data_IF_366221531006
#
_entry.id   IF_366221531006
#
_cell.length_a   1.000
_cell.length_b   1.000
_cell.length_c   1.000
_cell.angle_alpha   90.00
_cell.angle_beta   90.00
_cell.angle_gamma   90.00
#
_symmetry.space_group_name_H-M   'P 1'
#
loop_
_entity.id
_entity.type
_entity.pdbx_description
1 polymer ?
#
# COMPACT_ATOMS: atom_id res chain seq x y z
N UNK A 1 8.59 18.76 2.64
CA UNK A 1 9.77 20.24 2.14
C UNK A 1 8.71 21.11 3.11
N UNK A 2 9.75 22.24 3.60
CA UNK A 2 8.66 23.52 3.56
C UNK A 2 8.76 24.79 2.38
N UNK A 3 7.62 25.16 2.62
CA UNK A 3 7.15 26.55 1.22
C UNK A 3 6.48 27.36 2.27
N UNK A 4 7.04 27.95 2.47
CA UNK A 4 6.79 29.26 3.53
C UNK A 4 6.56 28.77 5.03
N UNK A 5 5.65 28.64 5.48
CA UNK A 5 4.81 28.54 6.66
C UNK A 5 4.62 26.77 6.89
N UNK A 6 4.43 26.46 5.25
CA UNK A 6 3.43 25.14 5.83
C UNK A 6 4.37 24.00 5.21
N UNK A 7 4.35 22.71 5.55
CA UNK A 7 5.35 21.65 5.32
C UNK A 7 4.22 20.56 4.67
N UNK A 8 5.04 20.44 3.76
CA UNK A 8 4.07 19.70 2.58
C UNK A 8 4.95 18.28 2.98
N UNK A 9 3.83 17.22 2.88
CA UNK A 9 4.17 15.69 2.89
C UNK A 9 4.51 15.21 1.37
N UNK A 10 5.56 14.44 1.57
CA UNK A 10 6.41 14.09 0.18
C UNK A 10 6.29 12.98 0.02
N UNK A 11 6.65 11.84 -0.63
CA UNK A 11 6.87 10.75 -0.57
C UNK A 11 8.46 10.79 -1.37
N UNK A 12 9.63 10.42 -1.28
CA UNK A 12 10.51 10.08 -2.26
C UNK A 12 10.87 8.72 -2.67
N UNK A 13 10.14 8.31 -3.43
CA UNK A 13 10.86 6.97 -3.90
C UNK A 13 12.33 6.82 -4.82
N UNK A 14 13.11 6.28 -4.73
CA UNK A 14 13.72 5.93 -5.00
C UNK A 14 14.18 4.24 -5.32
N UNK A 15 14.71 3.96 -6.54
CA UNK A 15 14.95 2.34 -6.79
C UNK A 15 16.08 2.21 -7.60
N UNK A 16 16.49 1.35 -7.77
CA UNK A 16 17.64 0.58 -8.36
C UNK A 16 17.22 -0.01 -9.74
N UNK A 17 18.09 0.22 -11.19
CA UNK A 17 17.69 -0.19 -12.34
C UNK A 17 18.70 -1.01 -13.09
N UNK A 18 19.42 -1.38 -14.37
CA UNK A 18 20.27 -1.84 -14.61
C UNK A 18 21.44 -0.82 -15.01
N UNK A 19 20.68 0.17 -15.44
CA UNK A 19 21.55 1.85 -15.66
C UNK A 19 22.05 2.75 -14.64
N UNK A 20 21.49 2.29 -12.98
CA UNK A 20 22.07 3.18 -11.63
C UNK A 20 20.49 2.93 -11.09
N UNK A 21 20.74 4.10 -10.39
CA UNK A 21 19.46 5.00 -9.53
C UNK A 21 18.71 5.49 -10.35
N UNK A 22 17.25 5.61 -10.41
CA UNK A 22 15.99 6.36 -10.87
C UNK A 22 15.00 6.79 -9.75
N UNK A 23 14.13 7.71 -9.60
CA UNK A 23 13.45 7.78 -8.69
C UNK A 23 12.20 8.94 -8.84
N UNK A 24 11.68 9.04 -8.07
CA UNK A 24 10.31 9.89 -8.20
C UNK A 24 10.01 10.71 -6.82
N UNK A 25 9.59 12.27 -7.07
CA UNK A 25 9.02 12.86 -6.24
C UNK A 25 7.24 12.72 -5.89
N UNK A 26 6.82 12.72 -5.10
CA UNK A 26 4.99 12.19 -5.26
C UNK A 26 4.58 12.92 -3.96
N UNK A 27 3.78 13.79 -4.74
CA UNK A 27 3.25 14.80 -3.46
C UNK A 27 1.58 14.80 -3.92
N UNK A 28 0.66 15.80 -2.88
CA UNK A 28 -0.63 15.92 -3.63
C UNK A 28 -0.89 16.84 -4.94
N UNK A 29 0.41 17.40 -5.37
CA UNK A 29 0.12 18.08 -6.84
C UNK A 29 0.72 17.09 -8.23
N UNK A 30 1.21 15.93 -7.47
CA UNK A 30 1.56 15.08 -8.71
C UNK A 30 2.63 14.38 -8.45
N UNK A 31 3.11 13.69 -9.76
CA UNK A 31 3.92 12.62 -9.65
C UNK A 31 5.63 12.97 -10.70
N UNK A 32 6.24 13.74 -10.30
CA UNK A 32 7.31 14.11 -10.94
C UNK A 32 8.49 13.16 -10.88
N UNK A 33 9.46 13.03 -12.09
CA UNK A 33 10.58 11.78 -12.26
C UNK A 33 11.47 13.02 -12.08
N UNK A 34 13.01 12.36 -11.09
CA UNK A 34 14.31 12.68 -10.84
C UNK A 34 15.02 12.47 -11.45
N UNK A 35 16.02 13.42 -12.00
CA UNK A 35 17.13 13.21 -12.77
C UNK A 35 18.50 13.18 -12.17
N UNK A 36 19.42 12.64 -12.66
CA UNK A 36 20.78 12.64 -12.18
C UNK A 36 20.86 11.99 -10.73
N UNK A 37 20.03 10.96 -10.51
CA UNK A 37 19.83 10.32 -9.19
C UNK A 37 20.86 9.53 -9.22
N UNK A 38 22.27 10.00 -8.29
CA UNK A 38 23.33 9.24 -7.49
C UNK A 38 23.07 8.87 -5.86
N UNK A 39 23.46 7.23 -5.79
CA UNK A 39 23.62 6.76 -3.92
C UNK A 39 25.10 6.17 -4.57
N UNK A 40 25.67 6.32 -3.19
CA UNK A 40 27.01 6.01 -3.02
C UNK A 40 27.43 6.56 -1.75
N UNK A 41 28.14 5.89 -0.56
CA UNK A 41 27.93 5.53 0.40
C UNK A 41 27.40 6.25 1.32
N UNK A 42 26.08 6.10 1.43
CA UNK A 42 24.79 6.37 2.15
C UNK A 42 24.42 8.13 1.31
N UNK A 43 25.33 8.41 0.70
CA UNK A 43 25.24 10.04 0.10
C UNK A 43 23.97 10.12 -0.77
N UNK A 44 22.62 10.79 -0.98
CA UNK A 44 22.18 10.36 -1.86
C UNK A 44 22.13 11.94 -2.68
N UNK A 45 21.87 12.16 -4.26
CA UNK A 45 21.66 13.05 -4.59
C UNK A 45 21.20 13.25 -5.83
N UNK A 46 20.17 13.96 -6.17
CA UNK A 46 18.96 14.13 -7.47
C UNK A 46 18.89 15.84 -7.96
N UNK A 47 18.41 15.72 -9.33
CA UNK A 47 17.84 16.51 -9.51
C UNK A 47 16.53 16.37 -10.04
N UNK A 48 14.74 17.50 -9.01
CA UNK A 48 14.24 17.94 -9.18
C UNK A 48 13.96 18.75 -10.48
N UNK A 49 12.79 18.39 -11.03
CA UNK A 49 12.00 19.62 -12.01
C UNK A 49 10.23 19.21 -11.48
N UNK A 50 10.13 20.89 -11.02
CA UNK A 50 9.04 20.90 -10.83
C UNK A 50 8.11 21.91 -11.61
N UNK A 51 6.86 21.69 -12.30
CA UNK A 51 6.18 22.52 -13.27
C UNK A 51 5.00 23.21 -12.20
N UNK A 52 5.14 24.35 -11.75
CA UNK A 52 4.00 25.11 -10.93
C UNK A 52 3.40 26.63 -11.56
N UNK A 53 2.64 25.95 -12.90
CA UNK A 53 1.54 27.30 -13.64
C UNK A 53 2.42 27.43 -14.71
N UNK A 54 2.58 26.53 -15.14
CA UNK A 54 3.47 26.77 -16.51
C UNK A 54 5.05 26.99 -16.25
N UNK A 55 5.58 27.28 -14.86
CA UNK A 55 6.79 28.00 -14.75
C UNK A 55 7.55 26.17 -14.41
N UNK A 56 8.53 26.11 -15.26
CA UNK A 56 9.25 24.97 -14.60
C UNK A 56 10.67 25.95 -13.68
N UNK A 57 10.53 24.94 -12.51
CA UNK A 57 11.75 24.98 -11.44
C UNK A 57 12.22 23.98 -11.25
N UNK A 58 13.77 24.00 -11.01
CA UNK A 58 14.88 23.41 -11.08
C UNK A 58 15.49 23.27 -9.63
N UNK A 59 15.43 22.48 -8.75
CA UNK A 59 15.87 21.97 -7.34
C UNK A 59 17.06 21.18 -7.62
N UNK A 60 18.33 20.86 -6.66
CA UNK A 60 19.36 20.00 -6.53
C UNK A 60 18.81 19.50 -4.91
N UNK A 61 18.71 17.95 -4.57
CA UNK A 61 18.91 18.16 -3.66
C UNK A 61 20.36 17.11 -3.38
N UNK A 62 20.93 17.38 -2.25
CA UNK A 62 21.94 16.44 -1.18
C UNK A 62 22.34 16.30 0.25
N UNK A 63 22.11 14.95 0.34
CA UNK A 63 21.67 14.20 1.61
C UNK A 63 22.26 13.06 1.87
N UNK A 64 22.31 12.46 2.81
CA UNK A 64 22.45 10.98 3.53
C UNK A 64 21.38 10.44 4.10
N UNK A 65 21.15 9.15 4.00
CA UNK A 65 20.11 7.92 4.41
C UNK A 65 21.07 7.06 5.18
N UNK A 66 20.69 7.75 6.54
CA UNK A 66 21.27 7.00 7.54
C UNK A 66 20.37 5.69 8.58
N UNK A 67 20.18 4.77 8.63
CA UNK A 67 19.48 4.14 9.21
C UNK A 67 18.21 3.90 8.89
N UNK A 68 17.82 4.30 7.78
CA UNK A 68 16.33 4.54 7.34
C UNK A 68 15.58 5.64 7.60
N UNK A 69 16.40 6.48 7.84
CA UNK A 69 16.16 8.38 7.76
C UNK A 69 16.95 9.31 6.86
N UNK A 70 16.21 10.28 6.12
CA UNK A 70 16.91 11.21 5.63
C UNK A 70 16.82 12.72 5.66
N UNK A 71 18.50 12.86 5.48
CA UNK A 71 18.14 14.42 5.83
C UNK A 71 19.46 15.02 4.99
N UNK A 72 19.42 16.00 4.27
CA UNK A 72 19.72 17.05 3.57
C UNK A 72 19.09 18.55 2.66
N UNK A 73 19.57 18.85 2.08
CA UNK A 73 19.45 20.53 1.47
C UNK A 73 18.92 19.91 0.37
N UNK A 74 17.70 20.73 -0.36
CA UNK A 74 16.73 21.06 -1.63
C UNK A 74 17.40 22.59 -1.54
N UNK A 75 18.32 22.17 -2.50
CA UNK A 75 18.70 23.78 -2.78
C UNK A 75 18.36 24.63 -4.53
N UNK A 76 17.55 25.55 -4.33
CA UNK A 76 16.77 25.80 -5.85
C UNK A 76 17.12 27.37 -5.80
N UNK A 77 16.40 28.07 -6.93
CA UNK A 77 16.41 29.60 -7.18
C UNK A 77 16.58 30.00 -6.25
N UNK A 78 15.51 30.27 -5.45
CA UNK A 78 14.93 30.90 -4.19
C UNK A 78 15.52 30.68 -2.97
N UNK A 79 16.41 29.92 -2.63
CA UNK A 79 17.52 29.10 -1.40
C UNK A 79 17.30 28.14 -1.36
N UNK A 80 17.67 27.52 -0.05
CA UNK A 80 18.30 26.39 0.79
C UNK A 80 17.21 25.60 1.98
N UNK A 81 16.33 24.90 1.30
CA UNK A 81 15.39 23.80 2.47
C UNK A 81 15.48 22.57 2.84
N UNK A 82 15.92 22.98 3.82
CA UNK A 82 16.30 21.52 4.77
C UNK A 82 15.20 20.25 4.45
N UNK A 83 15.45 19.24 4.27
CA UNK A 83 14.65 17.94 3.86
C UNK A 83 14.94 17.27 5.02
N UNK A 84 14.34 16.50 5.78
CA UNK A 84 13.79 15.68 6.25
C UNK A 84 12.84 14.46 6.45
N UNK A 85 13.08 13.43 6.50
CA UNK A 85 12.66 12.53 5.68
C UNK A 85 12.68 10.85 6.74
N UNK A 86 11.51 9.84 7.15
CA UNK A 86 11.89 9.13 7.57
C UNK A 86 11.17 7.44 6.30
N UNK A 87 11.60 6.69 6.49
CA UNK A 87 11.25 5.32 5.85
C UNK A 87 10.39 5.06 6.32
N UNK A 88 9.02 5.19 5.39
CA UNK A 88 7.75 4.87 5.26
C UNK A 88 7.82 2.89 5.70
N UNK A 89 7.26 2.93 6.86
CA UNK A 89 7.03 1.45 7.40
C UNK A 89 5.88 0.45 6.63
N UNK A 90 6.85 -0.61 5.83
CA UNK A 90 5.64 -1.22 5.32
C UNK A 90 4.60 -1.93 5.70
N UNK A 91 3.50 -2.34 5.59
CA UNK A 91 2.58 -2.73 6.00
C UNK A 91 3.22 -4.32 5.82
N UNK A 92 2.68 -5.26 7.07
CA UNK A 92 3.04 -7.05 6.73
C UNK A 92 2.20 -7.35 5.92
N UNK A 93 3.03 -7.95 4.81
CA UNK A 93 1.95 -8.51 3.22
C UNK A 93 1.28 -9.40 4.38
N UNK A 94 1.33 -10.16 5.00
CA UNK A 94 -0.22 -10.86 5.50
C UNK A 94 -0.96 -10.24 6.03
N UNK A 95 -1.32 -8.96 6.40
CA UNK A 95 -1.84 -8.13 7.40
C UNK A 95 -3.24 -7.90 5.92
N UNK A 96 -4.56 -8.17 6.24
CA UNK A 96 -5.65 -8.20 5.79
C UNK A 96 -6.21 -9.13 6.13
N UNK A 97 -7.65 -8.98 5.22
CA UNK A 97 -8.70 -9.82 5.35
C UNK A 97 -8.88 -10.75 4.15
N UNK A 98 -8.87 -12.24 4.07
CA UNK A 98 -8.74 -13.55 3.15
C UNK A 98 -10.29 -14.23 4.02
N UNK A 99 -10.82 -14.55 2.07
CA UNK A 99 -11.97 -15.03 2.23
C UNK A 99 -11.42 -16.56 2.02
N UNK A 100 -11.65 -17.39 3.33
CA UNK A 100 -11.16 -18.57 3.47
C UNK A 100 -12.65 -20.46 3.02
N UNK A 101 -12.04 -20.65 2.30
CA UNK A 101 -13.32 -22.30 2.07
C UNK A 101 -12.29 -23.06 2.74
N UNK A 102 -13.13 -23.77 4.00
CA UNK A 102 -12.44 -24.94 4.88
C UNK A 102 -13.39 -26.29 4.60
N UNK A 103 -12.51 -26.93 4.04
CA UNK A 103 -13.38 -28.78 3.85
C UNK A 103 -13.50 -29.76 4.94
N UNK A 104 -14.16 -30.04 5.15
CA UNK A 104 -14.63 -31.00 6.15
C UNK A 104 -15.44 -32.56 6.19
N UNK A 105 -14.81 -32.93 5.82
CA UNK A 105 -15.60 -34.27 5.24
C UNK A 105 -16.06 -34.05 3.67
N UNK A 106 -16.89 -33.86 3.27
CA UNK A 106 -17.70 -34.01 1.76
C UNK A 106 -18.00 -32.37 1.85
N UNK A 107 -18.15 -31.86 2.85
CA UNK A 107 -18.96 -30.41 3.35
C UNK A 107 -17.53 -29.17 2.97
N UNK A 108 -17.90 -28.08 2.60
CA UNK A 108 -17.41 -26.69 2.70
C UNK A 108 -17.97 -25.79 3.23
N UNK A 109 -17.17 -25.40 4.24
CA UNK A 109 -17.33 -23.97 4.94
C UNK A 109 -16.52 -22.93 4.79
N UNK A 110 -17.75 -21.76 4.15
CA UNK A 110 -16.94 -20.24 4.55
C UNK A 110 -16.44 -19.63 5.36
N UNK A 111 -15.39 -18.94 5.39
CA UNK A 111 -14.75 -17.58 6.87
C UNK A 111 -14.07 -16.89 6.37
N UNK A 112 -13.71 -15.81 7.11
CA UNK A 112 -12.92 -14.92 7.12
C UNK A 112 -12.37 -14.99 8.06
N UNK A 113 -10.64 -14.91 7.76
CA UNK A 113 -9.13 -14.63 8.32
C UNK A 113 -9.21 -13.60 7.76
N UNK A 114 -8.92 -12.53 9.32
CA UNK A 114 -8.29 -11.04 9.13
C UNK A 114 -7.28 -10.87 10.16
N UNK A 115 -5.61 -10.77 9.59
CA UNK A 115 -4.70 -11.18 10.09
C UNK A 115 -4.46 -9.41 10.03
N UNK A 116 -3.92 -8.65 11.22
CA UNK A 116 -3.02 -7.24 11.84
C UNK A 116 -2.09 -7.65 11.87
N UNK A 117 -0.76 -6.47 11.77
CA UNK A 117 0.16 -6.11 12.25
C UNK A 117 0.36 -4.86 13.14
N UNK A 118 0.55 -4.86 14.84
CA UNK A 118 1.00 -3.57 14.87
C UNK A 118 2.09 -2.87 14.54
N UNK A 119 2.86 -1.92 14.89
CA UNK A 119 3.85 -0.58 14.83
C UNK A 119 4.99 -1.58 14.98
N UNK A 120 4.97 -2.41 16.04
CA UNK A 120 5.99 -3.37 16.19
C UNK A 120 6.51 -4.66 15.09
N UNK A 121 5.38 -4.71 14.19
CA UNK A 121 5.02 -5.47 13.11
C UNK A 121 4.75 -7.07 13.85
N UNK A 122 4.19 -7.35 15.04
CA UNK A 122 3.47 -8.18 16.08
C UNK A 122 2.26 -8.23 15.05
N UNK A 123 2.07 -9.76 14.80
CA UNK A 123 1.04 -10.38 14.29
C UNK A 123 -0.12 -10.72 15.09
N UNK A 124 -1.48 -10.12 15.15
CA UNK A 124 -2.71 -10.98 15.58
C UNK A 124 -3.90 -11.05 14.40
N UNK A 125 -4.61 -11.35 14.79
CA UNK A 125 -6.20 -11.30 14.14
C UNK A 125 -7.51 -12.19 14.06
N UNK A 126 -8.67 -12.03 13.81
CA UNK A 126 -9.53 -12.87 13.97
C UNK A 126 -9.90 -13.83 13.02
N UNK A 127 -10.95 -15.09 13.33
CA UNK A 127 -11.49 -15.87 12.56
C UNK A 127 -13.01 -15.73 12.78
N UNK A 128 -13.85 -15.43 11.73
CA UNK A 128 -15.21 -15.57 11.66
C UNK A 128 -15.78 -16.68 10.49
N UNK A 129 -16.55 -16.96 11.11
CA UNK A 129 -17.70 -18.06 10.04
C UNK A 129 -19.00 -18.44 11.06
N UNK A 130 -19.75 -19.03 9.98
CA UNK A 130 -20.75 -19.93 10.36
C UNK A 130 -20.51 -20.74 11.69
N UNK A 131 -19.50 -21.50 12.10
CA UNK A 131 -19.19 -22.28 12.74
C UNK A 131 -18.79 -21.67 14.23
N UNK A 132 -18.87 -19.69 14.89
CA UNK A 132 -18.01 -19.40 15.61
C UNK A 132 -17.08 -18.42 14.87
N UNK A 133 -17.02 -17.43 15.54
CA UNK A 133 -15.94 -16.72 15.73
C UNK A 133 -14.76 -16.56 16.85
N UNK A 134 -13.59 -16.34 16.58
CA UNK A 134 -12.33 -16.76 17.35
C UNK A 134 -11.17 -15.50 17.31
N UNK A 135 -10.34 -15.42 17.93
CA UNK A 135 -9.25 -14.79 18.23
C UNK A 135 -8.05 -15.73 17.81
N UNK A 136 -6.98 -14.99 17.18
CA UNK A 136 -5.75 -15.78 16.49
C UNK A 136 -5.07 -15.53 17.62
N UNK A 137 -4.00 -16.80 18.25
CA UNK A 137 -2.83 -16.43 19.00
C UNK A 137 -1.81 -16.84 18.47
N UNK A 138 -0.69 -17.24 18.79
CA UNK A 138 0.65 -17.45 18.44
C UNK A 138 1.06 -17.35 16.91
N UNK A 139 0.43 -16.43 15.85
CA UNK A 139 0.73 -16.05 14.97
C UNK A 139 2.34 -15.94 14.63
N UNK A 140 2.92 -16.58 13.43
CA UNK A 140 4.02 -16.57 13.04
C UNK A 140 4.30 -16.96 11.55
N UNK A 141 5.44 -16.28 11.59
CA UNK A 141 5.33 -16.07 10.00
C UNK A 141 7.00 -16.19 9.63
N UNK A 142 7.42 -17.32 8.66
CA UNK A 142 8.40 -16.93 8.34
C UNK A 142 8.81 -18.21 7.08
N UNK A 143 9.51 -17.69 6.37
CA UNK A 143 9.79 -18.74 4.69
C UNK A 143 8.70 -19.21 4.17
N UNK A 144 7.76 -18.00 4.08
CA UNK A 144 5.99 -17.99 3.49
C UNK A 144 5.04 -19.27 3.96
N UNK A 145 5.68 -19.61 5.55
CA UNK A 145 4.95 -20.29 6.02
C UNK A 145 4.36 -19.63 7.49
N UNK A 146 2.60 -19.82 7.36
CA UNK A 146 1.95 -19.48 8.21
C UNK A 146 1.35 -20.08 9.61
N UNK A 147 1.45 -20.16 10.66
CA UNK A 147 0.86 -20.81 11.85
C UNK A 147 -0.07 -19.85 12.93
N UNK A 148 -0.85 -20.55 12.94
CA UNK A 148 -1.42 -19.71 14.17
C UNK A 148 -1.85 -20.58 14.99
N UNK A 149 -2.87 -20.36 16.27
CA UNK A 149 -3.94 -20.82 17.15
C UNK A 149 -5.48 -20.22 17.03
N UNK A 150 -6.64 -20.57 16.46
CA UNK A 150 -7.18 -19.77 16.66
C UNK A 150 -8.47 -20.56 17.77
N UNK A 151 -8.28 -19.11 18.97
CA UNK A 151 -9.06 -19.55 19.93
C UNK A 151 -10.66 -19.27 20.13
N UNK A 152 -11.71 -20.38 20.52
CA UNK A 152 -12.83 -19.97 20.22
C UNK A 152 -13.14 -20.45 22.19
N UNK A 153 -13.71 -18.94 22.32
CA UNK A 153 -14.44 -18.79 24.07
C UNK A 153 -15.72 -19.57 23.97
N UNK A 154 -16.17 -20.77 24.56
CA UNK A 154 -17.10 -21.36 25.05
C UNK A 154 -17.75 -21.81 26.38
N UNK A 155 -18.72 -21.42 26.95
CA UNK A 155 -19.59 -21.93 28.39
C UNK A 155 -18.68 -22.76 29.03
N UNK A 156 -18.11 -24.00 28.10
CA UNK A 156 -17.30 -25.02 28.79
C UNK A 156 -15.97 -24.83 29.15
N UNK A 157 -15.54 -23.60 28.50
CA UNK A 157 -13.69 -23.16 28.33
C UNK A 157 -13.68 -22.57 27.29
N UNK A 158 -12.51 -23.01 26.46
CA UNK A 158 -11.55 -22.55 25.69
C UNK A 158 -11.61 -23.88 24.79
N UNK A 159 -11.88 -23.80 23.58
CA UNK A 159 -11.47 -24.61 22.25
C UNK A 159 -10.03 -23.85 21.68
N UNK A 160 -9.10 -24.54 21.10
CA UNK A 160 -8.13 -24.30 20.50
C UNK A 160 -7.75 -25.34 19.32
N UNK A 161 -8.11 -24.39 18.27
CA UNK A 161 -7.55 -24.82 16.90
C UNK A 161 -6.53 -24.12 16.68
N UNK A 162 -5.29 -25.63 16.21
CA UNK A 162 -3.68 -24.92 14.86
C UNK A 162 -4.44 -24.76 13.24
N UNK A 163 -3.53 -23.67 13.13
CA UNK A 163 -3.51 -23.91 11.66
C UNK A 163 -2.06 -24.03 11.02
N UNK A 164 -1.99 -24.57 10.32
CA UNK A 164 -0.55 -24.72 9.45
C UNK A 164 -0.13 -24.54 7.57
N UNK A 165 -0.40 -22.82 7.22
CA UNK A 165 0.03 -22.77 5.56
C UNK A 165 0.83 -22.34 4.82
N UNK A 166 1.11 -22.41 3.50
CA UNK A 166 1.48 -21.49 2.93
C UNK A 166 0.70 -20.27 2.30
N UNK A 167 1.59 -18.89 2.18
CA UNK A 167 1.44 -17.76 1.84
C UNK A 167 1.87 -17.77 0.85
N UNK A 168 0.54 -17.92 -0.45
CA UNK A 168 1.22 -16.82 -1.94
C UNK A 168 0.63 -15.28 -2.08
N UNK A 169 1.27 -14.92 -3.31
CA UNK A 169 0.78 -13.66 -3.59
C UNK A 169 -0.60 -13.02 -3.03
N UNK A 170 -1.61 -14.06 -3.53
CA UNK A 170 -3.51 -13.68 -3.41
C UNK A 170 -4.44 -14.87 -2.78
N UNK A 171 -3.32 -15.80 -2.77
CA UNK A 171 -3.39 -16.88 -1.83
C UNK A 171 -2.86 -17.46 -0.74
N UNK A 172 -3.66 -18.08 0.21
CA UNK A 172 -3.16 -18.91 1.61
C UNK A 172 -3.63 -19.95 1.12
N UNK A 173 -3.10 -21.41 1.33
CA UNK A 173 -3.64 -22.80 1.62
C UNK A 173 -2.82 -23.43 2.46
N UNK A 174 -3.75 -24.28 3.55
CA UNK A 174 -3.44 -24.84 5.09
C UNK A 174 -4.39 -25.49 5.08
N UNK A 175 -4.31 -26.47 6.35
CA UNK A 175 -4.82 -27.16 7.18
C UNK A 175 -5.30 -26.39 8.70
N UNK A 176 -6.78 -26.54 8.91
CA UNK A 176 -6.69 -26.35 10.31
C UNK A 176 -6.63 -28.32 10.94
N UNK A 177 -5.88 -28.24 12.21
CA UNK A 177 -5.89 -29.63 13.31
C UNK A 177 -6.59 -29.28 14.02
N UNK A 178 -7.28 -29.88 14.30
CA UNK A 178 -8.30 -30.16 15.61
C UNK A 178 -8.76 -31.22 16.42
N UNK A 179 -9.40 -31.81 17.04
CA UNK A 179 -10.14 -33.13 17.65
C UNK A 179 -10.70 -33.77 16.65
N UNK A 180 -11.29 -33.21 15.76
CA UNK A 180 -12.37 -33.85 14.66
C UNK A 180 -11.33 -34.36 13.52
N UNK A 181 -9.68 -34.02 13.64
CA UNK A 181 -8.84 -34.29 12.80
C UNK A 181 -7.98 -32.99 11.72
N UNK A 182 -7.78 -33.24 10.28
CA UNK A 182 -7.63 -32.19 9.70
C UNK A 182 -8.41 -32.12 8.65
N UNK A 183 -8.49 -30.53 8.10
CA UNK A 183 -9.28 -29.84 7.98
C UNK A 183 -8.95 -28.86 6.40
N UNK A 184 -8.64 -29.47 5.34
CA UNK A 184 -8.10 -28.47 4.10
C UNK A 184 -8.61 -26.86 3.84
N UNK A 185 -7.83 -26.19 3.70
CA UNK A 185 -8.49 -25.07 4.31
C UNK A 185 -7.86 -24.46 2.85
N UNK A 186 -8.38 -23.65 1.62
CA UNK A 186 -8.02 -22.28 0.28
C UNK A 186 -8.52 -20.85 0.84
N UNK A 187 -7.41 -20.06 0.66
CA UNK A 187 -7.96 -18.43 1.17
C UNK A 187 -7.53 -17.40 -0.28
N UNK A 188 -8.55 -16.85 -0.38
CA UNK A 188 -8.22 -15.77 -1.55
C UNK A 188 -7.61 -14.49 -0.86
N UNK A 189 -7.42 -13.36 -0.99
CA UNK A 189 -7.36 -12.49 -0.73
C UNK A 189 -8.09 -11.50 -1.01
N UNK A 190 -9.10 -10.80 -0.47
CA UNK A 190 -10.03 -9.64 -0.30
C UNK A 190 -9.08 -8.66 -0.89
N UNK A 191 -9.39 -7.95 -2.16
CA UNK A 191 -9.63 -7.12 -2.69
C UNK A 191 -7.76 -7.19 -3.72
N UNK A 192 -7.52 -8.76 -4.13
CA UNK A 192 -5.98 -8.75 -4.81
C UNK A 192 -6.60 -8.49 -6.03
N UNK A 193 -7.16 -7.79 -6.82
CA UNK A 193 -7.05 -7.34 -7.86
C UNK A 193 -6.73 -5.40 -7.60
N UNK A 194 -6.94 -5.01 -6.32
CA UNK A 194 -6.79 -3.39 -6.02
C UNK A 194 -5.63 -3.38 -4.94
N UNK A 195 -5.04 -4.74 -4.74
CA UNK A 195 -3.51 -4.23 -3.99
C UNK A 195 -2.76 -4.02 -5.11
N UNK A 196 -1.42 -3.21 -4.87
CA UNK A 196 -0.50 -3.22 -5.66
C UNK A 196 -0.03 -0.93 -5.58
N UNK A 197 1.05 -0.76 -7.06
CA UNK A 197 0.96 0.51 -7.38
C UNK A 197 -0.02 0.62 -8.45
N UNK A 198 -0.42 2.27 -8.28
CA UNK A 198 -1.25 2.21 -9.76
C UNK A 198 -0.63 3.71 -10.03
N UNK A 199 0.19 3.94 -11.35
CA UNK A 199 0.14 5.22 -12.13
C UNK A 199 -1.07 5.75 -12.75
N UNK A 200 -1.12 7.03 -12.18
CA UNK A 200 -2.48 7.41 -12.78
C UNK A 200 -2.31 8.34 -13.34
N UNK A 201 -2.96 8.36 -14.92
CA UNK A 201 -3.50 9.61 -15.90
C UNK A 201 -4.77 10.42 -14.90
N UNK A 202 -4.65 11.83 -14.65
CA UNK A 202 -5.72 12.67 -14.44
C UNK A 202 -5.88 13.62 -15.76
N UNK A 203 -7.02 13.35 -16.26
CA UNK A 203 -7.71 14.31 -17.26
C UNK A 203 -8.02 15.62 -16.72
N UNK A 204 -7.92 16.70 -16.82
CA UNK A 204 -8.75 17.88 -15.81
C UNK A 204 -8.55 19.00 -16.64
N UNK A 205 -9.43 19.88 -16.87
CA UNK A 205 -9.58 21.39 -17.41
C UNK A 205 -8.43 22.01 -17.34
N UNK A 206 -7.33 21.83 -16.09
CA UNK A 206 -6.15 22.71 -16.17
C UNK A 206 -5.06 21.80 -16.86
N UNK A 207 -5.61 20.48 -17.62
CA UNK A 207 -4.29 19.66 -18.45
C UNK A 207 -4.18 18.58 -17.53
N UNK A 208 -3.29 17.92 -18.23
CA UNK A 208 -3.18 16.57 -17.40
C UNK A 208 -2.11 16.40 -16.86
N UNK A 209 -2.61 15.12 -15.43
CA UNK A 209 -1.28 15.35 -14.47
C UNK A 209 -1.45 14.30 -14.37
N UNK A 210 -0.16 13.51 -13.44
CA UNK A 210 0.01 12.30 -13.19
C UNK A 210 -0.04 12.39 -11.58
N UNK A 211 -0.42 10.73 -11.19
CA UNK A 211 -0.64 11.15 -9.67
C UNK A 211 -0.38 8.97 -9.42
N UNK A 212 -0.10 8.81 -8.07
CA UNK A 212 0.34 7.61 -7.69
C UNK A 212 -0.69 7.07 -6.73
N UNK A 213 -1.29 6.26 -6.95
CA UNK A 213 -2.43 5.37 -5.66
C UNK A 213 -1.45 3.82 -5.49
N UNK A 214 -1.15 3.85 -4.01
CA UNK A 214 -0.83 2.58 -3.71
C UNK A 214 -1.28 2.31 -2.22
N UNK A 215 -2.27 0.92 -2.88
CA UNK A 215 -2.90 0.02 -2.19
C UNK A 215 -2.73 -0.68 -1.32
N UNK A 216 -2.40 -1.00 0.00
CA UNK A 216 -1.63 -1.91 0.98
C UNK A 216 -2.56 -3.39 1.47
N UNK A 217 -2.08 -4.45 1.68
CA UNK A 217 -2.74 -5.75 1.81
C UNK A 217 -3.86 -5.41 2.62
N UNK A 218 -4.15 -4.47 3.72
CA UNK A 218 -4.95 -4.27 4.32
C UNK A 218 -6.05 -3.31 4.54
N UNK A 219 -5.84 -3.13 2.41
CA UNK A 219 -6.42 -1.95 1.88
C UNK A 219 -6.76 -0.51 2.45
N UNK A 220 -5.32 -0.47 3.67
CA UNK A 220 -5.34 0.99 3.54
C UNK A 220 -4.38 1.40 1.76
N UNK A 221 -4.21 3.15 1.80
CA UNK A 221 -3.97 3.34 0.99
C UNK A 221 -2.63 4.79 0.59
N UNK A 222 -2.17 4.69 0.04
CA UNK A 222 -1.53 6.17 -0.45
C UNK A 222 -1.81 6.45 -1.51
N UNK A 223 -2.76 8.42 -1.60
CA UNK A 223 -3.47 8.74 -2.71
C UNK A 223 -1.87 9.93 -3.17
N UNK A 224 -1.21 9.92 -3.95
CA UNK A 224 0.18 10.82 -3.54
C UNK A 224 0.84 10.63 -2.85
N UNK A 225 0.98 11.67 -1.53
CA UNK A 225 1.44 11.40 -0.25
C UNK A 225 0.33 11.73 0.34
N UNK A 226 -1.07 11.94 0.77
CA UNK A 226 -1.95 11.74 1.70
C UNK A 226 -2.44 9.98 1.98
N UNK A 227 -2.15 10.09 3.00
CA UNK A 227 -2.94 8.55 3.78
C UNK A 227 -4.46 8.26 3.51
N UNK A 228 -4.78 7.04 2.99
CA UNK A 228 -6.50 7.11 2.67
C UNK A 228 -6.30 5.78 3.88
N UNK A 229 -7.01 5.70 4.71
CA UNK A 229 -7.45 5.15 6.06
C UNK A 229 -7.99 3.52 5.64
N UNK A 230 -8.74 3.23 4.54
CA UNK A 230 -9.36 2.50 4.33
C UNK A 230 -10.02 2.76 2.66
N UNK A 231 -9.90 1.75 1.48
CA UNK A 231 -10.08 1.51 0.62
C UNK A 231 -11.43 0.87 1.00
N UNK A 232 -12.48 1.54 0.05
CA UNK A 232 -14.29 0.56 0.08
C UNK A 232 -13.83 -0.24 -1.66
N UNK A 233 -14.58 -1.87 -1.72
CA UNK A 233 -14.35 -2.59 -3.01
C UNK A 233 -15.82 -3.01 -2.45
N UNK A 234 -16.24 -2.89 -3.65
CA UNK A 234 -17.83 -3.78 -4.04
C UNK A 234 -17.26 -4.12 -5.41
N UNK A 235 -17.37 -5.65 -5.57
CA UNK A 235 -16.95 -6.52 -6.60
C UNK A 235 -15.78 -6.15 -7.27
N UNK A 236 -15.51 -5.34 -8.47
CA UNK A 236 -14.44 -4.65 -9.48
C UNK A 236 -14.56 -2.99 -8.99
N UNK A 237 -15.70 -2.58 -8.22
CA UNK A 237 -15.19 -1.05 -7.82
C UNK A 237 -14.52 -0.66 -6.88
N UNK A 238 -13.96 0.44 -7.19
CA UNK A 238 -13.01 1.31 -5.68
C UNK A 238 -13.26 2.29 -5.47
N UNK A 239 -13.46 2.93 -4.20
CA UNK A 239 -13.64 4.13 -3.86
C UNK A 239 -12.97 4.17 -2.45
N UNK A 240 -12.64 5.27 -2.23
CA UNK A 240 -12.06 6.37 -1.15
C UNK A 240 -12.56 7.71 -0.81
N UNK A 241 -12.62 8.32 -0.19
CA UNK A 241 -12.49 10.08 0.18
C UNK A 241 -11.18 10.09 1.25
N UNK A 242 -10.79 11.43 1.00
CA UNK A 242 -9.33 11.94 2.11
C UNK A 242 -10.08 13.48 2.12
N UNK A 243 -9.71 13.80 3.21
CA UNK A 243 -9.79 15.35 3.81
C UNK A 243 -8.70 15.77 3.92
N UNK A 244 -7.75 16.86 3.20
CA UNK A 244 -6.90 17.78 3.51
C UNK A 244 -6.97 19.43 3.87
N UNK A 245 -6.58 19.37 4.94
CA UNK A 245 -6.62 21.08 5.23
C UNK A 245 -5.18 21.55 5.16
N UNK A 246 -5.92 22.66 4.15
CA UNK A 246 -4.58 23.60 3.89
C UNK A 246 -5.21 25.09 3.96
N UNK A 247 -4.21 26.12 4.18
CA UNK A 247 -4.57 26.96 4.66
C UNK A 247 -5.90 27.17 5.35
N UNK A 248 -6.24 26.53 6.33
CA UNK A 248 -7.39 26.71 7.18
C UNK A 248 -8.51 26.17 6.26
N UNK A 249 -8.70 25.85 5.04
CA UNK A 249 -9.65 25.27 4.71
C UNK A 249 -9.48 23.29 4.23
N UNK A 250 -10.44 22.64 4.39
CA UNK A 250 -10.76 21.53 4.41
C UNK A 250 -10.60 21.69 3.22
N UNK A 251 -10.27 20.61 2.04
CA UNK A 251 -10.47 20.28 1.24
C UNK A 251 -10.65 18.73 0.98
N UNK A 252 -12.38 18.63 0.74
CA UNK A 252 -12.59 16.72 0.47
C UNK A 252 -12.05 16.57 -1.02
N UNK A 253 -11.67 15.54 -1.08
CA UNK A 253 -11.29 14.82 -2.12
C UNK A 253 -12.05 13.51 -2.35
N UNK A 254 -13.09 12.82 -3.39
CA UNK A 254 -13.76 11.87 -3.65
C UNK A 254 -12.90 10.83 -4.66
N UNK A 255 -12.90 9.50 -4.66
CA UNK A 255 -12.11 8.70 -5.55
C UNK A 255 -13.38 7.61 -5.82
N UNK A 256 -13.84 7.20 -7.23
CA UNK A 256 -14.54 6.49 -7.06
C UNK A 256 -14.25 5.65 -9.01
N UNK A 257 -14.03 4.46 -8.99
CA UNK A 257 -13.53 3.64 -10.25
C UNK A 257 -13.75 2.58 -10.00
N UNK A 258 -13.16 1.63 -11.00
CA UNK A 258 -13.49 0.21 -11.97
C UNK A 258 -11.80 -0.60 -12.00
N UNK A 259 -11.78 -1.25 -11.33
CA UNK A 259 -10.92 -2.67 -11.82
C UNK A 259 -11.05 -3.54 -12.87
N UNK A 260 -10.45 -3.39 -14.19
CA UNK A 260 -11.27 -4.79 -15.25
C UNK A 260 -9.45 -4.38 -15.55
N UNK A 261 -8.96 -6.03 -15.96
CA UNK A 261 -8.11 -6.31 -16.82
C UNK A 261 -6.63 -5.36 -16.40
N UNK A 262 -6.24 -5.14 -14.89
CA UNK A 262 -5.38 -4.83 -14.61
C UNK A 262 -5.43 -2.83 -15.11
N UNK A 263 -6.37 -2.87 -15.73
CA UNK A 263 -6.33 -1.61 -15.56
C UNK A 263 -7.40 -0.42 -14.50
N UNK A 264 -7.48 0.72 -13.79
CA UNK A 264 -8.17 1.52 -13.19
C UNK A 264 -8.63 2.41 -14.13
N UNK A 265 -10.23 2.31 -14.21
CA UNK A 265 -11.14 4.12 -14.79
C UNK A 265 -11.66 4.41 -13.46
N UNK A 266 -12.16 5.50 -13.47
CA UNK A 266 -12.71 5.90 -12.68
C UNK A 266 -12.55 7.75 -13.00
N UNK A 267 -13.01 8.46 -11.56
CA UNK A 267 -13.06 9.73 -11.51
C UNK A 267 -12.89 10.00 -10.19
N UNK A 268 -11.91 11.43 -10.00
CA UNK A 268 -11.44 12.60 -8.94
C UNK A 268 -12.34 13.40 -8.54
N UNK A 269 -13.00 13.48 -7.64
CA UNK A 269 -14.03 14.84 -7.50
C UNK A 269 -13.35 15.51 -6.17
N UNK A 270 -13.11 16.71 -6.79
CA UNK A 270 -12.78 18.05 -5.36
C UNK A 270 -14.47 19.41 -5.51
N UNK A 271 -13.40 19.79 -4.79
CA UNK A 271 -14.30 21.21 -4.45
C UNK A 271 -14.30 22.09 -5.96
N UNK A 272 -12.90 21.63 -6.64
CA UNK A 272 -13.25 22.68 -8.36
C UNK A 272 -13.23 21.76 -9.36
N UNK A 273 -14.58 20.66 -9.12
CA UNK A 273 -14.82 19.91 -10.33
C UNK A 273 -14.70 18.17 -10.18
N UNK A 274 -14.60 17.47 -11.38
CA UNK A 274 -14.60 16.31 -11.48
C UNK A 274 -13.76 16.01 -12.86
N UNK A 275 -12.65 14.98 -12.74
CA UNK A 275 -11.21 14.66 -13.29
C UNK A 275 -11.82 13.28 -13.84
N UNK A 276 -11.09 12.80 -15.16
CA UNK A 276 -11.39 11.32 -15.49
C UNK A 276 -10.28 10.62 -15.10
N UNK A 277 -9.76 9.66 -14.59
CA UNK A 277 -8.60 8.97 -14.20
C UNK A 277 -8.35 7.52 -15.10
N UNK A 278 -7.09 7.24 -15.50
CA UNK A 278 -6.62 6.21 -16.31
C UNK A 278 -5.98 5.58 -15.15
N UNK A 279 -5.75 4.73 -15.03
CA UNK A 279 -4.74 4.11 -14.14
C UNK A 279 -4.50 2.63 -14.51
N UNK A 280 -2.77 2.55 -14.67
CA UNK A 280 -1.95 1.78 -14.40
C UNK A 280 -1.48 0.78 -13.98
N UNK A 281 -1.48 -0.85 -13.76
CA UNK A 281 -0.51 -1.55 -12.32
C UNK A 281 0.40 -1.10 -12.54
N UNK A 282 1.88 -0.96 -11.91
CA UNK A 282 2.97 -1.22 -12.09
C UNK A 282 3.46 -2.55 -11.94
N UNK A 283 3.97 -2.93 -12.95
CA UNK A 283 4.49 -4.10 -13.00
C UNK A 283 5.70 -4.38 -12.13
N UNK A 284 6.04 -4.76 -10.57
CA UNK A 284 7.03 -5.43 -10.86
C UNK A 284 7.98 -6.10 -11.20
N UNK A 285 8.97 -6.28 -12.03
CA UNK A 285 10.23 -6.47 -12.66
C UNK A 285 10.36 -7.61 -11.57
N UNK A 286 10.13 -8.75 -11.74
CA UNK A 286 11.52 -9.77 -10.97
C UNK A 286 12.68 -9.77 -11.31
N UNK A 287 13.36 -9.48 -10.43
CA UNK A 287 14.46 -10.15 -10.94
C UNK A 287 14.17 -11.53 -10.82
N UNK A 288 15.28 -12.25 -11.96
CA UNK A 288 14.96 -13.94 -11.80
C UNK A 288 13.40 -14.17 -12.68
N UNK A 289 13.60 -14.49 -13.85
CA UNK A 289 13.09 -15.36 -14.75
C UNK A 289 14.55 -15.46 -15.64
N UNK A 290 15.37 -15.53 -15.97
CA UNK A 290 16.19 -16.20 -16.90
C UNK A 290 14.61 -17.62 -17.08
N UNK A 291 14.63 -17.24 -18.54
CA UNK A 291 14.89 -18.41 -19.45
C UNK A 291 15.70 -19.26 -19.19
N UNK A 292 15.65 -20.70 -19.30
CA UNK A 292 16.36 -21.90 -19.33
C UNK A 292 15.21 -22.63 -20.06
#
# INVERSE_FOLDING_TARGET
MKIGEYAMESILDVFRNQEGYTGQWISGWGVNDLKDVKFEDNKLSFTQVTNYGGQERTSKFTGKIEKGELSGLLAGEQGETEIKGKREPRPSRLAGSWEMMTKVGENEYPGTLTITADKEGKLGGTWKSQRGEGKLSDVKYADRKLTFKRVIQRDSGEMVITFEGTLGYTSLEGVFKGDWGEAPTKGTRVGASAIGTWNLDIESERGPRKQRLRVNSDLSALYGSTLVKKINLDGDKLSFKYVRTYNDQDNETSFEGKIADSKLTGEVKTSRGTSKVKGAKRQFRRRGSSQN
#
